data_IF_046850953134
#
_entry.id   IF_046850953134
#
_cell.length_a   1.000
_cell.length_b   1.000
_cell.length_c   1.000
_cell.angle_alpha   90.00
_cell.angle_beta   90.00
_cell.angle_gamma   90.00
#
_symmetry.space_group_name_H-M   'P 1'
#
loop_
_entity.id
_entity.type
_entity.pdbx_description
1 polymer ?
#
# COMPACT_ATOMS: atom_id res chain seq x y z
N UNK A 1 9.66 -26.22 -7.87
CA UNK A 1 10.18 -25.33 -7.58
C UNK A 1 8.87 -24.05 -7.52
N UNK A 2 9.22 -23.54 -6.36
CA UNK A 2 8.34 -22.05 -6.30
C UNK A 2 7.92 -21.54 -7.64
N UNK A 3 6.70 -20.92 -8.08
CA UNK A 3 6.69 -20.49 -9.22
C UNK A 3 7.83 -18.96 -8.95
N UNK A 4 8.52 -18.52 -10.52
CA UNK A 4 9.69 -17.44 -10.72
C UNK A 4 8.51 -15.91 -10.60
N UNK A 5 7.78 -15.72 -9.64
CA UNK A 5 6.76 -14.71 -9.03
C UNK A 5 7.75 -13.48 -9.60
N UNK A 6 7.20 -12.80 -10.78
CA UNK A 6 7.70 -11.35 -11.08
C UNK A 6 6.81 -10.26 -10.54
N UNK A 7 7.47 -9.19 -9.86
CA UNK A 7 6.83 -8.02 -9.48
C UNK A 7 7.12 -6.89 -10.17
N UNK A 8 6.35 -5.92 -10.41
CA UNK A 8 6.25 -4.68 -11.18
C UNK A 8 6.92 -3.23 -10.12
N UNK A 9 8.11 -3.05 -10.26
CA UNK A 9 8.60 -2.16 -8.89
C UNK A 9 8.74 -1.01 -9.48
N UNK A 10 9.06 0.14 -8.23
CA UNK A 10 9.27 1.33 -8.86
C UNK A 10 10.38 2.36 -7.65
N UNK A 11 11.11 2.65 -8.15
CA UNK A 11 12.08 3.58 -7.30
C UNK A 11 11.56 5.48 -7.47
N UNK A 12 11.30 5.78 -6.08
CA UNK A 12 10.68 7.09 -6.49
C UNK A 12 11.20 7.85 -5.85
N UNK A 13 11.45 9.23 -6.17
CA UNK A 13 12.38 9.90 -5.86
C UNK A 13 12.07 11.91 -6.28
N UNK A 14 11.41 12.49 -5.45
CA UNK A 14 10.33 13.78 -5.34
C UNK A 14 9.71 13.27 -7.20
N UNK A 15 9.58 13.91 -8.02
CA UNK A 15 9.00 14.11 -9.00
C UNK A 15 9.98 12.72 -10.48
N UNK A 16 11.01 12.37 -9.68
CA UNK A 16 11.20 11.03 -11.20
C UNK A 16 11.28 10.01 -10.46
N UNK A 17 11.14 9.13 -11.07
CA UNK A 17 11.03 7.88 -11.28
C UNK A 17 11.11 6.31 -12.27
N UNK A 18 11.73 5.64 -11.63
CA UNK A 18 12.36 4.47 -12.92
C UNK A 18 11.41 3.21 -12.33
N UNK A 19 11.10 2.92 -13.29
CA UNK A 19 10.31 1.55 -13.37
C UNK A 19 10.86 0.61 -13.45
N UNK A 20 10.75 -1.08 -13.34
CA UNK A 20 11.17 -1.79 -13.54
C UNK A 20 10.51 -3.08 -12.95
N UNK A 21 10.85 -3.92 -13.42
CA UNK A 21 10.86 -5.81 -13.71
C UNK A 21 11.61 -6.75 -12.30
N UNK A 22 10.72 -7.05 -11.63
CA UNK A 22 12.23 -8.15 -11.03
C UNK A 22 11.45 -9.76 -10.45
N UNK A 23 12.29 -10.70 -10.59
CA UNK A 23 11.87 -11.56 -9.49
C UNK A 23 13.17 -11.85 -8.56
N UNK A 24 12.94 -12.46 -7.51
CA UNK A 24 14.03 -12.93 -6.64
C UNK A 24 15.45 -12.54 -6.58
N UNK A 25 15.35 -13.58 -8.02
CA UNK A 25 16.79 -13.88 -8.71
C UNK A 25 17.80 -12.47 -9.27
N UNK A 26 16.51 -11.69 -9.84
CA UNK A 26 17.31 -10.55 -10.47
C UNK A 26 16.97 -9.27 -10.17
N UNK A 27 16.29 -9.21 -8.73
CA UNK A 27 15.84 -8.15 -7.78
C UNK A 27 17.21 -7.15 -7.58
N UNK A 28 18.12 -7.97 -7.45
CA UNK A 28 19.51 -6.71 -7.03
C UNK A 28 20.15 -5.87 -8.03
N UNK A 29 19.96 -6.79 -9.42
CA UNK A 29 20.35 -5.79 -10.87
C UNK A 29 19.49 -5.12 -11.47
N UNK A 30 18.75 -5.46 -11.41
CA UNK A 30 17.40 -4.43 -11.54
C UNK A 30 16.89 -3.47 -10.82
N UNK A 31 17.12 -3.64 -9.30
CA UNK A 31 17.60 -2.14 -8.26
C UNK A 31 18.38 -1.42 -8.61
N UNK A 32 19.51 -2.01 -8.75
CA UNK A 32 20.81 -1.44 -9.28
C UNK A 32 20.80 -0.52 -10.64
N UNK A 33 20.33 -1.04 -11.71
CA UNK A 33 20.09 -0.92 -13.14
C UNK A 33 18.56 0.67 -12.63
N UNK A 34 17.44 0.20 -12.19
CA UNK A 34 16.67 1.53 -12.14
C UNK A 34 17.14 2.90 -10.72
N UNK A 35 18.57 2.29 -9.85
CA UNK A 35 19.14 3.52 -9.33
C UNK A 35 19.72 4.20 -9.81
N UNK A 36 20.33 3.55 -10.43
CA UNK A 36 21.53 4.76 -11.61
C UNK A 36 20.63 5.16 -12.81
N UNK A 37 19.82 4.82 -13.31
CA UNK A 37 18.70 5.34 -13.87
C UNK A 37 18.10 6.81 -13.67
N UNK A 38 17.76 6.56 -12.39
CA UNK A 38 17.37 7.42 -11.36
C UNK A 38 18.09 8.67 -10.93
N UNK A 39 19.17 8.06 -10.38
CA UNK A 39 20.72 9.15 -9.92
C UNK A 39 21.10 9.88 -11.23
N UNK A 40 20.91 9.20 -12.57
CA UNK A 40 21.58 10.21 -13.43
C UNK A 40 20.22 11.83 -13.77
N UNK A 41 19.18 10.97 -13.38
CA UNK A 41 18.11 12.37 -13.20
C UNK A 41 17.85 13.57 -11.93
N UNK A 42 18.77 13.11 -11.07
CA UNK A 42 18.64 13.27 -10.15
C UNK A 42 19.92 13.90 -9.03
N UNK A 43 21.02 13.35 -9.62
CA UNK A 43 22.15 13.17 -8.53
C UNK A 43 22.16 12.78 -7.32
N UNK A 44 22.43 13.16 -5.84
CA UNK A 44 22.05 12.65 -4.87
C UNK A 44 20.72 11.70 -4.63
N UNK A 45 20.18 10.39 -4.72
CA UNK A 45 19.25 10.43 -4.90
C UNK A 45 18.80 9.65 -3.25
N UNK A 46 17.92 9.56 -2.67
CA UNK A 46 17.03 9.23 -1.74
C UNK A 46 15.96 8.34 -1.99
N UNK A 47 15.59 7.24 -2.59
CA UNK A 47 14.81 6.65 -3.16
C UNK A 47 13.88 6.18 -2.14
N UNK A 48 12.17 5.98 -2.96
CA UNK A 48 11.93 4.92 -2.04
C UNK A 48 11.27 3.88 -2.96
N UNK A 49 11.14 2.73 -2.63
CA UNK A 49 10.52 1.46 -3.20
C UNK A 49 9.26 1.12 -2.93
N UNK A 50 8.40 1.42 -4.22
CA UNK A 50 7.21 1.13 -4.41
C UNK A 50 6.86 -0.58 -5.01
N UNK A 51 5.72 -1.25 -4.83
CA UNK A 51 5.35 -2.49 -5.53
C UNK A 51 4.15 -1.95 -6.43
N UNK A 52 3.99 -2.55 -7.39
CA UNK A 52 2.31 -2.46 -7.88
C UNK A 52 1.58 -3.98 -7.40
N UNK A 53 1.09 -3.51 -6.77
CA UNK A 53 -0.85 -4.18 -6.55
C UNK A 53 -1.87 -4.43 -6.68
N UNK A 54 -2.41 -5.25 -7.53
CA UNK A 54 -3.36 -5.35 -8.31
C UNK A 54 -4.77 -4.47 -8.11
N UNK A 55 -5.05 -4.43 -6.84
CA UNK A 55 -6.57 -4.11 -6.17
C UNK A 55 -5.88 -2.65 -5.70
N UNK A 56 -4.55 -2.72 -5.50
CA UNK A 56 -4.38 -1.11 -4.83
C UNK A 56 -3.85 -0.15 -5.35
N UNK A 57 -3.24 -0.60 -6.38
CA UNK A 57 -1.92 0.04 -7.42
C UNK A 57 -0.56 0.03 -6.41
N UNK A 58 -0.04 1.31 -6.50
CA UNK A 58 0.93 1.34 -5.89
C UNK A 58 1.27 1.62 -4.69
N UNK A 59 1.86 0.66 -4.42
CA UNK A 59 2.36 0.59 -2.89
C UNK A 59 3.77 1.07 -2.16
N UNK A 60 3.89 1.80 -0.89
CA UNK A 60 5.31 1.80 -0.49
C UNK A 60 6.01 0.44 0.03
N UNK A 61 7.26 -0.24 -0.33
CA UNK A 61 7.50 -1.17 0.11
C UNK A 61 7.81 -0.69 1.62
N UNK A 62 7.44 -1.43 3.27
CA UNK A 62 7.83 -1.43 4.26
C UNK A 62 8.27 -3.18 4.58
N UNK A 63 9.01 -3.23 5.79
CA UNK A 63 9.45 -3.77 6.75
C UNK A 63 8.58 -4.42 7.52
N UNK A 64 9.08 -5.83 8.36
CA UNK A 64 7.93 -6.24 9.10
C UNK A 64 7.71 -5.28 10.78
N UNK A 65 8.72 -4.59 10.75
CA UNK A 65 8.41 -2.89 11.32
C UNK A 65 7.71 -1.62 11.19
N UNK A 66 6.97 -2.06 10.00
CA UNK A 66 6.49 -0.96 8.95
C UNK A 66 7.54 0.47 8.75
N UNK A 67 8.71 0.35 8.70
CA UNK A 67 9.71 1.11 8.04
C UNK A 67 9.94 0.98 7.03
N UNK A 68 9.80 2.20 6.34
CA UNK A 68 10.23 2.60 5.34
C UNK A 68 11.85 2.36 4.48
N UNK A 69 12.19 1.48 3.75
CA UNK A 69 13.67 1.58 3.17
C UNK A 69 14.14 2.92 2.43
N UNK A 70 14.57 3.80 3.10
CA UNK A 70 15.22 4.71 2.48
C UNK A 70 16.64 3.91 1.62
N UNK A 71 16.73 4.19 0.26
CA UNK A 71 17.38 3.66 -0.99
C UNK A 71 18.73 4.73 -1.51
N UNK A 72 19.32 4.92 -0.39
CA UNK A 72 20.59 6.19 -0.69
C UNK A 72 21.69 5.30 -1.84
N UNK A 73 22.24 3.70 -1.67
CA UNK A 73 23.45 3.57 -1.79
C UNK A 73 22.81 1.65 -2.29
N UNK A 74 22.33 1.60 -3.75
CA UNK A 74 21.93 -0.18 -3.36
C UNK A 74 22.82 -1.19 -3.18
N UNK A 75 24.22 -0.77 -3.47
CA UNK A 75 25.48 -1.71 -3.46
C UNK A 75 25.58 -1.79 -1.76
N UNK A 76 24.77 -0.99 -0.73
CA UNK A 76 25.34 -1.02 0.33
C UNK A 76 23.46 -2.06 1.56
N UNK A 77 23.09 -2.49 0.56
CA UNK A 77 21.26 -2.77 0.89
C UNK A 77 21.71 -4.24 0.69
N UNK A 78 20.98 -4.73 2.44
CA UNK A 78 20.41 -5.92 1.93
C UNK A 78 19.27 -6.25 1.37
N UNK A 79 19.55 -6.88 0.20
CA UNK A 79 18.47 -6.64 -1.18
C UNK A 79 17.81 -8.35 -0.33
N UNK A 80 17.74 -9.12 0.24
CA UNK A 80 17.32 -10.28 0.44
C UNK A 80 15.93 -9.60 1.28
N UNK A 81 16.05 -8.60 2.65
CA UNK A 81 15.28 -8.40 3.48
C UNK A 81 14.92 -7.40 2.90
N UNK A 82 15.33 -6.45 1.65
CA UNK A 82 13.95 -5.58 1.17
C UNK A 82 13.42 -6.21 -0.04
N UNK A 83 13.52 -7.20 -0.81
CA UNK A 83 12.35 -8.53 -1.43
C UNK A 83 11.53 -9.34 -0.32
N UNK A 84 11.87 -9.50 1.12
CA UNK A 84 11.05 -9.91 2.35
C UNK A 84 10.33 -8.88 2.30
N UNK A 85 10.64 -7.52 2.51
CA UNK A 85 10.16 -6.27 2.89
C UNK A 85 8.68 -6.36 1.48
N UNK A 86 9.19 -6.41 0.29
CA UNK A 86 8.11 -6.57 -0.78
C UNK A 86 7.28 -7.32 -0.56
N UNK A 87 7.60 -8.42 -0.20
CA UNK A 87 6.72 -9.45 -0.34
C UNK A 87 5.69 -9.45 1.01
N UNK A 88 5.87 -9.01 2.01
CA UNK A 88 5.38 -8.93 3.29
C UNK A 88 4.44 -7.85 3.20
N UNK A 89 4.60 -6.62 2.28
CA UNK A 89 3.89 -5.42 1.62
C UNK A 89 2.48 -6.37 0.99
N UNK A 90 3.13 -6.86 0.01
CA UNK A 90 1.84 -7.45 -0.84
C UNK A 90 1.09 -8.58 -0.18
N UNK A 91 1.84 -9.18 0.90
CA UNK A 91 0.68 -10.23 1.63
C UNK A 91 -0.08 -9.30 2.53
N UNK A 92 0.24 -8.00 3.22
CA UNK A 92 -0.38 -7.30 3.88
C UNK A 92 -1.69 -6.69 3.09
N UNK A 93 -1.06 -5.79 2.21
CA UNK A 93 -1.94 -5.65 1.07
C UNK A 93 -3.18 -6.50 0.70
N UNK A 94 -2.78 -7.68 -0.14
CA UNK A 94 -3.92 -8.62 -0.24
C UNK A 94 -5.32 -8.69 1.24
N UNK A 95 -4.95 -8.53 2.40
CA UNK A 95 -5.47 -8.10 3.27
C UNK A 95 -6.57 -6.91 3.49
N UNK A 96 -5.94 -6.10 2.76
CA UNK A 96 -6.66 -4.98 3.13
C UNK A 96 -8.16 -5.22 2.50
N UNK A 97 -9.44 -4.17 2.86
CA UNK A 97 -10.53 -4.19 2.69
C UNK A 97 -10.11 -3.51 0.95
N UNK A 98 -11.16 -4.02 -0.02
CA UNK A 98 -11.64 -3.79 -0.74
C UNK A 98 -12.04 -2.14 -0.62
N UNK A 99 -12.35 -1.75 -2.00
CA UNK A 99 -12.99 -0.53 -1.96
C UNK A 99 -14.83 -0.43 -1.69
N UNK A 100 -15.19 -1.67 -2.62
CA UNK A 100 -16.64 -2.03 -2.23
C UNK A 100 -16.43 -2.23 -0.81
N UNK A 101 -16.00 -3.30 -0.42
CA UNK A 101 -16.09 -3.50 1.18
C UNK A 101 -16.28 -2.49 2.23
N UNK A 102 -14.91 -1.49 1.96
CA UNK A 102 -15.08 -0.29 2.70
C UNK A 102 -16.29 0.86 2.22
N UNK A 103 -16.89 0.55 1.02
CA UNK A 103 -18.01 1.33 1.01
C UNK A 103 -19.17 0.73 1.64
N UNK A 104 -19.51 -0.76 1.69
CA UNK A 104 -20.64 -1.71 2.36
C UNK A 104 -20.28 -1.12 3.76
N UNK A 105 -19.09 -1.37 4.45
CA UNK A 105 -18.93 -0.80 5.72
C UNK A 105 -19.54 0.94 6.28
N UNK A 106 -19.49 1.48 4.90
CA UNK A 106 -19.73 3.31 5.48
C UNK A 106 -21.31 2.91 5.46
N UNK A 107 -21.80 2.52 4.12
CA UNK A 107 -23.32 2.40 4.05
C UNK A 107 -24.24 1.64 5.17
N UNK A 108 -23.26 0.74 5.56
CA UNK A 108 -24.40 -0.35 6.78
C UNK A 108 -23.89 1.13 8.21
N UNK A 109 -23.04 1.29 8.52
CA UNK A 109 -22.60 2.11 9.56
C UNK A 109 -23.72 3.69 9.58
N UNK A 110 -23.95 4.26 7.94
CA UNK A 110 -25.01 5.06 7.66
C UNK A 110 -26.24 4.52 8.23
N UNK A 111 -26.98 3.14 7.74
CA UNK A 111 -28.17 2.68 7.64
C UNK A 111 -28.52 2.66 9.61
N UNK A 112 -27.30 2.25 10.40
CA UNK A 112 -27.50 1.96 11.54
C UNK A 112 -27.71 3.36 12.60
N UNK A 113 -26.97 4.67 11.80
CA UNK A 113 -27.02 5.98 12.38
C UNK A 113 -28.53 6.29 12.34
N UNK A 114 -28.76 6.21 11.29
CA UNK A 114 -30.32 6.63 10.82
C UNK A 114 -31.28 6.09 11.21
N UNK A 115 -31.50 4.67 11.51
CA UNK A 115 -31.98 3.78 12.51
C UNK A 115 -32.32 4.32 13.86
N UNK A 116 -31.36 4.56 14.55
CA UNK A 116 -30.36 5.10 15.68
C UNK A 116 -31.62 6.46 15.88
N UNK A 117 -30.97 7.49 14.82
CA UNK A 117 -31.83 8.74 14.81
C UNK A 117 -33.23 8.68 15.17
N UNK A 118 -33.88 7.94 14.21
CA UNK A 118 -35.08 7.67 14.14
C UNK A 118 -36.07 7.23 15.31
N UNK A 119 -35.21 6.54 16.09
CA UNK A 119 -35.22 5.95 17.23
C UNK A 119 -35.73 7.22 18.11
N UNK A 120 -34.62 7.55 18.55
CA UNK A 120 -34.36 8.95 19.64
C UNK A 120 -35.01 9.70 19.12
N UNK A 121 -35.99 10.01 17.98
CA UNK A 121 -36.86 10.94 17.48
C UNK A 121 -38.27 10.42 18.22
N UNK A 122 -38.39 9.09 17.89
CA UNK A 122 -39.61 8.42 18.54
C UNK A 122 -39.87 8.55 19.84
N UNK A 123 -38.55 8.51 20.17
CA UNK A 123 -38.88 8.48 22.04
C UNK A 123 -38.88 9.62 22.55
N UNK A 124 -38.84 10.38 22.16
CA UNK A 124 -39.29 12.02 22.08
C UNK A 124 -41.29 12.50 22.17
N UNK A 125 -41.53 11.65 21.43
CA UNK A 125 -42.74 11.85 21.53
C UNK A 125 -43.92 10.95 22.23
N UNK A 126 -44.00 11.64 23.09
CA UNK A 126 -45.55 10.72 24.04
C UNK A 126 -46.45 11.48 23.88
N UNK A 127 -47.44 10.50 23.24
CA UNK A 127 -48.85 10.33 22.95
C UNK A 127 -49.77 10.82 24.38
N UNK A 128 -49.82 12.40 24.17
CA UNK A 128 -50.81 12.87 24.84
C UNK A 128 -52.67 12.02 24.87
N UNK A 129 -52.73 11.03 25.68
CA UNK A 129 -54.20 10.52 25.49
C UNK A 129 -54.72 12.07 25.83
N UNK A 130 -55.58 12.85 25.26
CA UNK A 130 -56.67 13.23 25.78
C UNK A 130 -57.72 12.67 26.62
N UNK A 131 -58.13 13.23 27.66
CA UNK A 131 -59.46 12.79 28.38
C UNK A 131 -60.57 13.55 27.44
#
# INVERSE_FOLDING_TARGET
MLPCQWYRLKLQFHDHAADFTAGETSFRAQLHAAFVQLAALGGEVKATLMVQHRLHGWLKVCDAAHRYPIIQNPLRLNCQHLWQAVRHTLAEADRWPSDEEKLRKRLERQVRRRAEDAAARRSRFHIVKGE
#
